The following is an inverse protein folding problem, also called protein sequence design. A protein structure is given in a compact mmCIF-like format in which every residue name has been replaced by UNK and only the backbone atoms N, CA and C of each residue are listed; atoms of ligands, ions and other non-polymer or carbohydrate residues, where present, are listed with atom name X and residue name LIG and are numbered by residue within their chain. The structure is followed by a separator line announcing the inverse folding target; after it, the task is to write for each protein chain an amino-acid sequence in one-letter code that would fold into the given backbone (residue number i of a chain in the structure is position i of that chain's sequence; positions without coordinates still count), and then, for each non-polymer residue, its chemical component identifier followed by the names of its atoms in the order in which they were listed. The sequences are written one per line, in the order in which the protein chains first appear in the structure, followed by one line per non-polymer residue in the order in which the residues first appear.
data_IF_054264186903
#
_entry.id   IF_054264186903
#
_cell.length_a   1.000
_cell.length_b   1.000
_cell.length_c   1.000
_cell.angle_alpha   90.00
_cell.angle_beta   90.00
_cell.angle_gamma   90.00
#
_symmetry.space_group_name_H-M   'P 1'
#
loop_
_entity.id
_entity.type
_entity.pdbx_description
1 polymer ?
#
# COMPACT_ATOMS: atom_id res chain seq x y z
N UNK A 1 -27.80 23.11 10.66
CA UNK A 1 -28.56 21.79 9.99
C UNK A 1 -29.38 21.43 8.71
N UNK A 2 -29.96 22.49 8.68
CA UNK A 2 -31.23 22.68 7.13
C UNK A 2 -30.27 23.02 6.32
N UNK A 3 -29.11 23.48 5.82
CA UNK A 3 -28.59 23.88 4.84
C UNK A 3 -27.77 22.42 4.39
N UNK A 4 -27.32 21.67 5.01
CA UNK A 4 -26.79 20.31 4.76
C UNK A 4 -27.56 19.50 4.19
N UNK A 5 -28.89 19.35 4.57
CA UNK A 5 -30.22 18.36 4.21
C UNK A 5 -30.41 18.69 2.64
N UNK A 6 -30.45 20.31 2.45
CA UNK A 6 -30.69 20.38 0.99
C UNK A 6 -29.62 19.80 0.06
N UNK A 7 -28.15 19.71 0.54
CA UNK A 7 -27.33 19.40 -0.18
C UNK A 7 -27.44 17.53 -0.62
N UNK A 8 -27.95 17.11 0.51
CA UNK A 8 -28.30 15.55 0.32
C UNK A 8 -29.20 15.20 -0.74
N UNK A 9 -30.15 16.45 -0.67
CA UNK A 9 -31.62 16.09 -1.48
C UNK A 9 -30.89 16.28 -3.10
N UNK A 10 -30.08 17.62 -3.30
CA UNK A 10 -29.68 17.59 -4.39
C UNK A 10 -28.55 16.44 -5.17
N UNK A 11 -27.88 15.70 -4.53
CA UNK A 11 -26.91 14.81 -4.94
C UNK A 11 -27.94 13.45 -5.37
N UNK A 12 -28.95 12.89 -5.03
CA UNK A 12 -30.17 12.02 -5.42
C UNK A 12 -30.72 12.49 -6.83
N UNK A 13 -30.58 13.53 -7.31
CA UNK A 13 -31.53 13.80 -8.50
C UNK A 13 -29.87 13.80 -9.96
N UNK A 14 -28.99 14.13 -10.00
CA UNK A 14 -28.48 13.96 -11.03
C UNK A 14 -27.43 12.48 -11.53
N UNK A 15 -28.46 11.37 -11.28
CA UNK A 15 -28.06 9.54 -11.62
C UNK A 15 -28.20 10.70 -13.34
N UNK A 16 -27.82 11.19 -14.14
CA UNK A 16 -27.78 11.07 -15.66
C UNK A 16 -26.56 10.88 -16.22
N UNK A 17 -25.87 9.79 -16.75
CA UNK A 17 -25.70 9.98 -18.19
C UNK A 17 -24.07 10.52 -18.19
N UNK A 18 -23.30 9.91 -17.08
CA UNK A 18 -21.36 9.73 -17.38
C UNK A 18 -21.35 8.95 -18.30
N UNK A 19 -20.07 9.74 -19.19
CA UNK A 19 -19.36 8.57 -19.77
C UNK A 19 -18.98 8.16 -19.11
N UNK A 20 -18.28 6.72 -18.70
CA UNK A 20 -17.57 6.01 -17.99
C UNK A 20 -16.21 6.47 -18.09
N UNK A 21 -15.77 7.43 -17.73
CA UNK A 21 -14.23 7.01 -17.14
C UNK A 21 -13.36 6.62 -16.06
N UNK A 22 -13.72 5.12 -16.66
CA UNK A 22 -13.04 4.11 -15.01
C UNK A 22 -12.09 4.98 -14.65
N UNK A 23 -12.61 5.18 -13.46
CA UNK A 23 -11.85 5.82 -12.01
C UNK A 23 -10.66 4.51 -11.93
N UNK A 24 -9.16 5.15 -11.21
CA UNK A 24 -8.52 3.73 -11.06
C UNK A 24 -8.74 3.72 -9.66
N UNK A 25 -9.35 4.18 -8.86
CA UNK A 25 -10.07 3.97 -7.55
C UNK A 25 -11.42 4.35 -7.66
N UNK A 26 -12.16 3.21 -6.83
CA UNK A 26 -13.70 3.21 -6.54
C UNK A 26 -13.81 4.15 -5.40
N UNK A 27 -12.85 4.70 -4.33
CA UNK A 27 -13.37 4.29 -3.21
C UNK A 27 -14.43 5.93 -2.62
N UNK A 28 -14.33 6.63 -3.07
CA UNK A 28 -15.22 7.88 -3.21
C UNK A 28 -16.43 7.24 -3.33
N UNK A 29 -16.93 6.16 -4.32
CA UNK A 29 -18.46 6.05 -4.75
C UNK A 29 -18.60 4.69 -3.81
N UNK A 30 -17.79 4.10 -3.43
CA UNK A 30 -18.45 3.08 -2.08
C UNK A 30 -18.81 3.85 -0.84
N UNK A 31 -17.70 4.20 -0.50
CA UNK A 31 -18.41 5.52 0.62
C UNK A 31 -19.67 6.37 0.33
N UNK A 32 -20.13 6.72 -0.38
CA UNK A 32 -21.13 7.45 -1.11
C UNK A 32 -22.11 6.66 -0.95
N UNK A 33 -22.02 5.21 -1.39
CA UNK A 33 -22.79 4.21 -1.66
C UNK A 33 -23.33 3.66 0.23
N UNK A 34 -22.06 3.19 0.49
CA UNK A 34 -22.16 2.92 2.01
C UNK A 34 -23.24 3.70 3.03
N UNK A 35 -22.94 5.05 2.88
CA UNK A 35 -23.95 6.00 3.51
C UNK A 35 -25.17 6.04 3.34
N UNK A 36 -25.72 6.08 1.86
CA UNK A 36 -26.99 5.92 1.41
C UNK A 36 -27.64 4.59 1.77
N UNK A 37 -26.74 3.52 1.72
CA UNK A 37 -27.13 1.90 2.30
C UNK A 37 -27.57 2.30 4.11
N UNK A 38 -26.55 3.17 4.75
CA UNK A 38 -26.71 3.19 6.08
C UNK A 38 -26.56 4.79 6.76
N UNK A 39 -27.23 5.29 6.72
CA UNK A 39 -26.80 6.87 7.37
C UNK A 39 -26.12 6.86 8.96
N UNK A 40 -25.80 5.62 9.10
CA UNK A 40 -24.74 5.92 10.46
C UNK A 40 -23.44 6.16 9.86
N UNK A 41 -23.44 5.09 8.97
CA UNK A 41 -21.71 4.58 8.35
C UNK A 41 -21.82 6.67 8.06
N UNK A 42 -22.14 7.84 7.71
CA UNK A 42 -22.16 9.38 7.84
C UNK A 42 -21.84 9.76 8.77
N UNK A 43 -22.52 9.22 10.05
CA UNK A 43 -22.64 9.96 11.36
C UNK A 43 -21.10 9.47 12.11
N UNK A 44 -20.99 7.85 11.84
CA UNK A 44 -19.48 7.35 12.27
C UNK A 44 -18.15 8.15 11.51
N UNK A 45 -18.49 8.42 10.19
CA UNK A 45 -17.26 8.71 9.95
C UNK A 45 -17.31 10.41 10.29
N UNK A 46 -17.75 11.61 10.24
CA UNK A 46 -17.95 12.52 10.58
C UNK A 46 -17.54 12.70 11.90
N UNK A 47 -18.21 11.65 13.42
CA UNK A 47 -17.38 11.81 14.62
C UNK A 47 -15.80 11.45 14.41
N UNK A 48 -15.50 10.04 13.64
CA UNK A 48 -14.66 9.78 13.77
C UNK A 48 -13.18 10.77 12.71
N UNK A 49 -13.66 11.78 11.74
CA UNK A 49 -12.90 13.02 11.65
C UNK A 49 -12.69 13.79 13.02
N UNK A 50 -13.43 14.05 13.57
CA UNK A 50 -13.86 14.97 14.69
C UNK A 50 -12.57 14.52 15.87
N UNK A 51 -12.70 13.38 15.91
CA UNK A 51 -11.90 12.52 16.89
C UNK A 51 -10.64 12.90 16.54
N UNK A 52 -10.11 12.14 15.16
CA UNK A 52 -8.74 12.74 14.54
C UNK A 52 -8.20 14.08 14.79
N UNK A 53 -8.60 14.95 14.32
CA UNK A 53 -8.56 16.24 14.22
C UNK A 53 -8.20 16.73 15.58
N UNK A 54 -9.02 16.49 16.74
CA UNK A 54 -8.60 16.45 18.21
C UNK A 54 -7.49 16.10 18.69
N UNK A 55 -7.19 14.78 18.04
CA UNK A 55 -5.81 13.82 18.59
C UNK A 55 -4.56 14.42 18.00
N UNK A 56 -4.73 15.08 16.67
CA UNK A 56 -3.69 15.99 15.97
C UNK A 56 -3.30 16.80 16.66
N UNK A 57 -4.04 17.86 17.10
CA UNK A 57 -4.08 19.11 17.83
C UNK A 57 -3.52 18.77 19.26
N UNK A 58 -3.52 17.75 19.75
CA UNK A 58 -3.25 17.25 21.14
C UNK A 58 -1.71 16.85 21.22
N UNK A 59 -1.18 16.15 19.74
CA UNK A 59 -0.30 15.18 19.45
C UNK A 59 0.61 15.98 18.43
N UNK A 60 0.60 17.18 18.23
CA UNK A 60 1.45 17.74 16.99
C UNK A 60 2.81 17.58 17.47
N UNK A 61 3.49 17.87 18.48
CA UNK A 61 4.59 18.09 18.62
C UNK A 61 5.24 16.47 19.58
N UNK A 62 4.43 15.30 20.07
CA UNK A 62 4.35 14.13 20.18
C UNK A 62 6.10 13.23 18.95
N UNK A 63 6.37 12.73 19.59
CA UNK A 63 7.34 11.95 18.39
C UNK A 63 7.09 10.26 18.49
N UNK A 64 6.62 10.68 16.65
CA UNK A 64 5.97 8.98 16.78
C UNK A 64 6.74 7.94 16.92
N UNK A 65 5.69 6.93 17.43
CA UNK A 65 6.55 5.85 17.58
C UNK A 65 6.30 4.95 16.58
N UNK A 66 6.94 4.11 15.92
CA UNK A 66 6.55 3.05 14.44
C UNK A 66 5.45 2.24 14.92
N UNK A 67 4.17 2.27 14.12
CA UNK A 67 3.12 1.82 14.65
C UNK A 67 3.15 0.17 13.86
N UNK A 68 3.54 -1.14 14.00
CA UNK A 68 3.07 -2.30 13.57
C UNK A 68 1.96 -2.37 13.10
N UNK A 69 1.27 -2.86 11.69
CA UNK A 69 0.07 -3.30 11.65
C UNK A 69 -0.05 -4.93 11.11
N UNK A 70 -0.40 -5.53 11.57
CA UNK A 70 -0.62 -7.15 11.27
C UNK A 70 -1.58 -7.12 9.80
N UNK A 71 -1.04 -7.39 8.66
CA UNK A 71 -1.77 -8.17 7.33
C UNK A 71 -2.01 -9.13 7.01
N UNK A 72 -3.16 -9.65 6.51
CA UNK A 72 -3.30 -11.04 5.65
C UNK A 72 -3.60 -10.77 4.25
N UNK A 73 -3.38 -10.82 3.46
CA UNK A 73 -2.98 -11.29 2.15
C UNK A 73 -3.69 -12.25 1.81
N UNK A 74 -5.24 -12.37 1.01
CA UNK A 74 -5.95 -13.10 0.38
C UNK A 74 -6.14 -12.94 -1.11
N UNK A 75 -5.10 -14.22 -1.39
CA UNK A 75 -5.01 -14.27 -3.06
C UNK A 75 -6.49 -15.12 -3.31
N UNK A 76 -7.74 -14.61 -4.26
CA UNK A 76 -8.64 -15.00 -4.66
C UNK A 76 -8.54 -15.22 -6.24
N UNK A 77 -8.13 -16.87 -6.89
CA UNK A 77 -7.16 -16.72 -7.71
C UNK A 77 -8.60 -17.66 -8.77
N UNK A 78 -8.88 -17.38 -10.20
CA UNK A 78 -9.28 -18.55 -11.09
C UNK A 78 -8.49 -20.29 -10.80
N UNK A 79 -9.76 -20.79 -10.83
CA UNK A 79 -9.28 -22.44 -10.90
C UNK A 79 -8.48 -23.11 -11.93
N UNK A 80 -8.22 -22.39 -12.74
CA UNK A 80 -7.68 -22.33 -14.42
C UNK A 80 -5.93 -22.43 -14.22
N UNK A 81 -5.79 -21.19 -13.05
CA UNK A 81 -4.27 -20.66 -12.25
C UNK A 81 -3.82 -21.36 -11.05
N UNK A 82 -4.02 -23.13 -11.12
CA UNK A 82 -3.15 -23.68 -9.79
C UNK A 82 -2.06 -23.70 -9.64
N UNK A 83 -1.05 -23.38 -10.27
CA UNK A 83 0.34 -23.09 -10.20
C UNK A 83 0.56 -21.82 -9.59
N UNK A 84 1.37 -21.85 -8.09
CA UNK A 84 1.40 -20.34 -7.56
C UNK A 84 2.63 -19.68 -8.81
N UNK A 85 2.39 -18.46 -8.78
CA UNK A 85 3.35 -17.76 -9.84
C UNK A 85 2.87 -17.99 -11.02
N UNK A 86 1.33 -18.16 -11.17
CA UNK A 86 0.80 -18.27 -12.61
C UNK A 86 -0.55 -17.42 -12.64
N UNK A 87 -0.72 -16.55 -13.42
CA UNK A 87 -1.78 -15.56 -13.76
C UNK A 87 -2.29 -14.72 -12.50
N UNK A 88 -3.71 -15.35 -12.37
CA UNK A 88 -3.86 -14.87 -10.81
C UNK A 88 -3.39 -15.35 -9.18
N UNK A 89 -2.95 -16.61 -9.76
CA UNK A 89 -2.48 -17.47 -8.32
C UNK A 89 -0.70 -16.65 -7.94
N UNK A 90 -0.91 -15.40 -8.01
CA UNK A 90 0.45 -15.11 -8.06
C UNK A 90 1.57 -15.29 -6.62
N UNK A 91 3.01 -15.23 -7.21
CA UNK A 91 3.51 -16.04 -6.18
C UNK A 91 4.05 -15.07 -4.86
N UNK A 92 4.62 -16.14 -3.56
CA UNK A 92 4.75 -15.21 -2.61
C UNK A 92 5.64 -14.09 -2.83
N UNK A 93 6.64 -14.43 -3.49
CA UNK A 93 8.39 -13.16 -3.39
C UNK A 93 7.30 -12.25 -4.64
N UNK A 94 5.66 -12.09 -5.35
CA UNK A 94 5.22 -11.00 -5.95
C UNK A 94 4.78 -10.23 -4.51
N UNK A 95 3.93 -10.85 -4.01
CA UNK A 95 3.41 -10.42 -2.66
C UNK A 95 4.68 -9.63 -1.50
N UNK A 96 5.26 -10.06 -1.70
CA UNK A 96 6.69 -9.77 -0.58
C UNK A 96 7.18 -8.46 -1.06
N UNK A 97 7.11 -8.38 -2.30
CA UNK A 97 7.59 -7.85 -3.13
C UNK A 97 6.41 -6.38 -2.81
N UNK A 98 4.86 -6.49 -3.39
CA UNK A 98 4.53 -5.29 -2.54
C UNK A 98 4.29 -4.57 -1.38
N UNK A 99 4.15 -5.68 -0.39
CA UNK A 99 4.50 -4.88 1.22
C UNK A 99 5.67 -4.52 1.39
N UNK A 100 7.40 -4.71 1.37
CA UNK A 100 8.62 -4.09 0.72
C UNK A 100 8.15 -2.85 0.27
N UNK A 101 7.49 -2.50 -1.22
CA UNK A 101 7.35 -1.40 -1.86
C UNK A 101 6.58 -0.48 -0.75
N UNK A 102 5.49 -1.13 -0.34
CA UNK A 102 4.04 -0.46 0.29
C UNK A 102 4.71 0.45 1.99
N UNK A 103 6.10 -1.13 2.63
CA UNK A 103 6.73 0.01 3.66
C UNK A 103 7.79 0.98 3.44
N UNK A 104 8.50 1.21 1.87
CA UNK A 104 9.28 1.71 1.59
C UNK A 104 8.55 3.31 1.25
N UNK A 105 7.24 3.45 0.88
CA UNK A 105 6.56 4.13 0.44
C UNK A 105 6.12 5.02 1.94
N UNK A 106 5.86 4.17 2.86
CA UNK A 106 5.19 4.56 4.17
C UNK A 106 6.31 5.00 5.09
N UNK A 107 7.61 4.71 4.77
CA UNK A 107 8.71 4.97 5.49
C UNK A 107 9.85 6.42 4.83
N UNK A 108 9.22 6.44 3.83
CA UNK A 108 9.79 7.70 2.82
C UNK A 108 11.55 6.89 2.42
N UNK A 109 11.56 6.01 2.23
CA UNK A 109 13.05 5.12 1.59
C UNK A 109 13.11 4.50 0.62
N UNK A 110 11.24 4.74 -0.40
CA UNK A 110 11.51 4.28 -1.72
C UNK A 110 12.66 5.28 -2.52
N UNK A 111 12.40 4.35 -3.88
CA UNK A 111 14.15 5.07 -4.66
C UNK A 111 13.77 6.39 -4.85
N UNK A 112 13.30 7.32 -5.31
CA UNK A 112 13.10 8.61 -5.51
C UNK A 112 13.97 9.37 -4.25
N UNK A 113 13.76 8.57 -3.12
CA UNK A 113 14.19 9.94 -1.90
C UNK A 113 15.86 9.56 -1.77
N UNK A 114 16.74 10.19 -1.80
CA UNK A 114 16.54 11.91 -1.27
C UNK A 114 16.45 12.32 -2.68
N UNK A 115 16.01 12.62 -3.69
CA UNK A 115 16.42 13.02 -5.18
C UNK A 115 15.12 12.62 -5.88
N UNK A 116 13.65 12.98 -5.20
CA UNK A 116 12.79 13.01 -6.23
C UNK A 116 12.97 13.31 -7.41
N UNK A 117 12.27 13.14 -8.93
CA UNK A 117 11.98 13.63 -9.85
C UNK A 117 11.79 15.59 -9.93
N UNK A 118 10.78 15.40 -8.74
CA UNK A 118 10.14 16.99 -8.61
C UNK A 118 10.30 17.22 -7.30
N UNK A 119 10.98 18.37 -7.09
CA UNK A 119 11.63 18.91 -5.50
C UNK A 119 10.58 19.75 -4.86
N UNK A 120 9.64 20.50 -5.79
CA UNK A 120 8.75 21.52 -5.43
C UNK A 120 8.47 21.38 -3.84
N UNK A 121 8.24 20.30 -3.45
CA UNK A 121 7.16 19.77 -2.44
C UNK A 121 8.19 18.68 -1.83
N UNK A 122 9.51 18.73 -1.59
CA UNK A 122 10.25 17.53 -1.15
C UNK A 122 10.13 17.81 0.50
N UNK A 123 9.87 19.31 0.87
CA UNK A 123 10.25 19.66 2.59
C UNK A 123 8.73 19.57 3.09
N UNK A 124 7.75 19.15 2.37
CA UNK A 124 6.73 18.32 3.00
C UNK A 124 6.40 16.90 3.25
N UNK A 125 7.27 16.01 2.30
CA UNK A 125 7.33 14.62 2.02
C UNK A 125 7.60 14.35 3.86
N UNK A 126 6.71 13.36 4.49
CA UNK A 126 6.62 12.65 5.46
C UNK A 126 6.94 11.19 5.55
N UNK A 127 7.70 10.90 6.28
CA UNK A 127 7.79 9.56 7.09
C UNK A 127 6.39 9.33 8.00
N UNK A 128 5.72 8.42 7.20
CA UNK A 128 4.86 8.25 8.29
C UNK A 128 4.55 7.58 9.35
N UNK A 129 5.86 6.81 10.03
CA UNK A 129 5.49 5.79 10.88
C UNK A 129 5.01 4.57 11.19
N UNK A 130 4.25 4.03 10.18
CA UNK A 130 3.67 3.03 10.16
C UNK A 130 3.96 1.92 8.80
N UNK A 131 4.14 0.57 9.65
CA UNK A 131 4.55 -0.46 9.48
C UNK A 131 3.86 -1.37 9.20
N UNK A 132 4.12 -2.14 7.89
CA UNK A 132 2.82 -3.67 7.41
C UNK A 132 3.89 -4.80 7.61
N UNK A 133 3.22 -5.77 7.88
CA UNK A 133 4.17 -7.32 8.35
C UNK A 133 2.81 -7.79 8.40
N UNK A 134 3.50 -9.07 8.28
CA UNK A 134 2.54 -10.41 8.13
C UNK A 134 2.33 -10.81 9.18
N UNK A 135 0.95 -11.34 9.16
CA UNK A 135 0.30 -12.10 9.96
C UNK A 135 1.07 -13.38 10.81
N UNK A 136 1.73 -13.48 11.87
CA UNK A 136 2.29 -15.00 11.83
C UNK A 136 1.51 -16.02 12.49
N UNK A 137 0.13 -15.59 13.25
CA UNK A 137 -1.04 -15.98 14.21
C UNK A 137 -2.06 -15.87 13.03
N UNK A 138 -2.89 -17.20 13.01
CA UNK A 138 -4.61 -16.98 12.36
C UNK A 138 -5.57 -16.65 13.81
N UNK A 139 -6.31 -16.30 13.54
CA UNK A 139 -7.66 -16.24 13.77
C UNK A 139 -7.98 -17.05 15.25
N UNK A 140 -7.32 -18.75 15.02
CA UNK A 140 -7.16 -19.72 16.02
C UNK A 140 -6.36 -19.68 16.72
N UNK A 141 -4.93 -18.83 16.32
CA UNK A 141 -4.14 -18.91 16.96
C UNK A 141 -2.90 -19.95 16.78
N UNK A 142 -3.11 -20.13 15.48
CA UNK A 142 -2.30 -21.36 14.71
C UNK A 142 -1.18 -20.20 13.85
N UNK A 143 0.06 -20.86 13.30
CA UNK A 143 1.01 -20.61 12.98
C UNK A 143 0.80 -20.07 11.40
N UNK A 144 0.80 -19.30 11.00
CA UNK A 144 0.79 -18.66 9.61
C UNK A 144 2.01 -17.97 8.88
N UNK A 145 1.70 -17.91 7.62
CA UNK A 145 2.64 -16.80 6.58
C UNK A 145 1.53 -15.77 6.56
N UNK A 146 0.56 -15.44 6.73
CA UNK A 146 -0.34 -14.05 6.52
C UNK A 146 -0.74 -14.27 5.32
N UNK A 147 -0.40 -15.16 4.35
CA UNK A 147 -1.15 -15.14 2.94
C UNK A 147 -2.12 -16.69 3.15
N UNK A 148 -3.39 -16.15 2.36
CA UNK A 148 -4.07 -17.02 2.31
C UNK A 148 -4.58 -17.40 0.64
N UNK A 149 -4.98 -18.90 0.43
CA UNK A 149 -5.40 -18.87 -0.91
C UNK A 149 -7.21 -19.60 -1.56
N UNK A 150 -7.35 -19.06 -2.19
CA UNK A 150 -9.12 -19.31 -2.31
C UNK A 150 -9.20 -19.72 -4.14
N UNK A 151 -9.69 -20.70 -4.45
CA UNK A 151 -9.27 -21.23 -5.81
C UNK A 151 -10.90 -20.80 -6.48
N UNK A 152 -11.43 -19.76 -7.21
CA UNK A 152 -13.09 -19.61 -7.74
C UNK A 152 -13.10 -19.65 -9.07
N UNK A 153 -14.23 -19.82 -9.57
CA UNK A 153 -14.70 -20.57 -10.34
C UNK A 153 -14.90 -18.92 -11.62
N UNK A 154 -15.14 -17.77 -10.89
CA UNK A 154 -14.93 -16.84 -11.42
C UNK A 154 -14.02 -15.90 -12.48
N UNK A 155 -14.53 -15.68 -13.22
CA UNK A 155 -13.12 -15.02 -14.76
C UNK A 155 -12.88 -13.74 -13.75
N UNK A 156 -13.61 -12.71 -13.26
CA UNK A 156 -13.07 -11.56 -12.72
C UNK A 156 -14.52 -10.95 -11.95
N UNK A 157 -14.23 -10.11 -11.04
CA UNK A 157 -15.06 -8.92 -10.27
C UNK A 157 -14.85 -7.86 -10.94
N UNK A 158 -16.33 -7.46 -11.17
CA UNK A 158 -16.92 -6.38 -11.59
C UNK A 158 -16.76 -5.22 -10.77
N UNK A 159 -16.23 -3.80 -10.09
CA UNK A 159 -16.10 -3.56 -8.94
C UNK A 159 -17.17 -2.69 -9.07
N UNK A 160 -17.98 -2.43 -9.96
CA UNK A 160 -18.97 -1.17 -9.95
C UNK A 160 -20.86 -2.40 -8.97
N UNK A 161 -20.27 -3.56 -9.35
CA UNK A 161 -21.77 -4.84 -9.05
C UNK A 161 -21.45 -5.72 -8.05
N UNK A 162 -19.71 -5.80 -7.95
CA UNK A 162 -19.38 -6.85 -7.38
C UNK A 162 -18.56 -6.31 -6.29
N UNK A 163 -18.16 -5.37 -5.76
CA UNK A 163 -17.09 -4.69 -5.48
C UNK A 163 -17.11 -5.24 -3.91
N UNK A 164 -18.03 -6.19 -3.67
CA UNK A 164 -17.01 -7.23 -1.71
C UNK A 164 -17.54 -8.51 -1.93
N UNK A 165 -18.05 -8.94 -3.21
CA UNK A 165 -18.31 -10.37 -3.81
C UNK A 165 -16.69 -11.54 -3.35
N UNK A 166 -15.68 -10.92 -3.52
CA UNK A 166 -14.35 -11.98 -3.50
C UNK A 166 -14.06 -11.55 -1.64
N UNK A 167 -14.77 -10.94 -0.89
CA UNK A 167 -14.69 -10.67 0.41
C UNK A 167 -15.80 -11.55 0.74
N UNK A 168 -16.11 -12.63 0.35
CA UNK A 168 -16.99 -13.72 0.83
C UNK A 168 -16.92 -15.16 0.41
N UNK A 169 -16.83 -15.73 1.23
CA UNK A 169 -16.89 -17.67 0.88
C UNK A 169 -18.31 -17.89 -0.13
N UNK A 170 -19.41 -17.44 0.33
CA UNK A 170 -20.70 -17.81 -0.27
C UNK A 170 -20.62 -17.38 -1.80
N UNK A 171 -20.07 -16.04 -2.25
CA UNK A 171 -20.06 -15.93 -3.54
C UNK A 171 -18.72 -16.26 -4.50
N UNK A 172 -18.00 -16.71 -3.87
CA UNK A 172 -16.79 -17.71 -4.10
C UNK A 172 -15.38 -16.80 -3.95
N UNK A 173 -15.68 -16.28 -3.15
CA UNK A 173 -14.09 -15.48 -2.51
C UNK A 173 -13.76 -16.03 -1.19
N UNK A 174 -12.60 -15.06 -0.33
CA UNK A 174 -12.85 -15.52 0.72
C UNK A 174 -13.28 -14.52 2.00
N UNK A 175 -14.17 -15.14 2.86
CA UNK A 175 -13.91 -14.63 4.20
C UNK A 175 -12.94 -14.04 4.83
N UNK A 176 -12.64 -12.29 4.76
CA UNK A 176 -12.24 -11.77 6.04
C UNK A 176 -11.45 -12.39 7.50
N UNK A 177 -10.40 -12.31 7.70
CA UNK A 177 -10.11 -12.56 9.13
C UNK A 177 -10.44 -11.14 9.83
N UNK A 178 -10.31 -10.92 11.26
CA UNK A 178 -11.13 -10.12 12.35
C UNK A 178 -10.60 -9.12 11.75
N UNK A 179 -10.87 -7.80 11.46
CA UNK A 179 -10.58 -6.50 11.07
C UNK A 179 -10.44 -5.78 12.39
N UNK A 180 -10.30 -5.89 13.48
CA UNK A 180 -9.96 -5.22 14.80
C UNK A 180 -8.32 -6.08 14.78
N UNK A 181 -8.15 -7.36 14.54
CA UNK A 181 -7.02 -7.65 14.49
C UNK A 181 -5.95 -8.02 13.24
N UNK A 182 -6.38 -7.78 12.13
CA UNK A 182 -5.87 -8.03 11.05
C UNK A 182 -6.51 -7.20 10.30
N UNK A 183 -5.32 -6.16 9.44
CA UNK A 183 -5.45 -5.66 8.02
C UNK A 183 -5.47 -6.34 6.75
N UNK A 184 -6.94 -6.60 6.35
CA UNK A 184 -7.76 -7.53 5.40
C UNK A 184 -7.19 -7.09 3.52
N UNK A 185 -6.41 -7.58 3.05
CA UNK A 185 -6.21 -7.64 1.48
C UNK A 185 -6.51 -7.99 0.92
N UNK A 186 -7.51 -7.78 0.07
CA UNK A 186 -8.10 -9.45 -1.31
C UNK A 186 -7.46 -8.62 -2.36
N UNK A 187 -6.44 -9.93 -3.04
CA UNK A 187 -5.81 -9.58 -3.99
C UNK A 187 -7.05 -10.91 -5.34
N UNK A 188 -7.10 -10.01 -6.31
CA UNK A 188 -8.09 -10.66 -7.25
C UNK A 188 -7.71 -9.91 -9.13
N UNK A 189 -8.78 -10.83 -9.76
CA UNK A 189 -8.21 -10.17 -11.34
C UNK A 189 -10.16 -9.26 -10.97
N UNK A 190 -9.79 -7.89 -10.97
CA UNK A 190 -11.02 -7.05 -11.30
C UNK A 190 -11.19 -7.07 -13.05
N UNK A 191 -12.45 -6.64 -13.15
CA UNK A 191 -12.77 -6.64 -14.73
C UNK A 191 -12.45 -5.43 -15.39
N UNK A 192 -11.70 -5.43 -16.53
CA UNK A 192 -10.59 -4.48 -16.94
C UNK A 192 -12.47 -4.36 -18.15
N UNK A 193 -13.07 -2.92 -18.55
CA UNK A 193 -13.59 -2.79 -19.55
C UNK A 193 -12.98 -2.21 -20.62
N UNK A 194 -13.71 -3.23 -22.04
CA UNK A 194 -12.51 -3.25 -23.58
C UNK A 194 -12.73 -1.51 -24.09
N UNK A 195 -13.19 -1.15 -23.35
CA UNK A 195 -12.54 0.31 -24.06
C UNK A 195 -11.70 1.15 -23.45
N UNK A 196 -11.10 0.52 -22.16
CA UNK A 196 -10.06 1.10 -21.70
C UNK A 196 -10.68 2.01 -20.25
N UNK A 197 -9.31 2.13 -19.24
CA UNK A 197 -9.77 2.19 -17.72
C UNK A 197 -10.38 1.13 -17.51
N UNK A 198 -9.11 0.89 -15.61
CA UNK A 198 -9.53 0.06 -14.85
C UNK A 198 -9.72 0.31 -13.68
N UNK A 199 -10.54 -0.13 -12.70
CA UNK A 199 -9.77 -0.30 -11.01
C UNK A 199 -8.97 -1.02 -10.82
N UNK A 200 -7.67 -0.06 -10.24
CA UNK A 200 -6.68 -1.19 -9.79
C UNK A 200 -6.99 -1.37 -8.44
N UNK A 201 -7.71 -0.97 -7.66
CA UNK A 201 -7.70 -1.04 -5.85
C UNK A 201 -9.10 -0.11 -5.63
N UNK A 202 -9.28 -0.64 -4.58
CA UNK A 202 -10.20 0.26 -3.78
C UNK A 202 -10.33 0.02 -2.07
N UNK A 203 -10.31 0.79 -1.48
CA UNK A 203 -10.56 0.71 0.15
C UNK A 203 -12.03 1.35 0.56
N UNK A 204 -12.36 1.47 1.72
CA UNK A 204 -13.38 1.94 2.72
C UNK A 204 -12.46 2.87 3.43
N UNK A 205 -13.04 4.31 3.59
CA UNK A 205 -12.45 5.00 4.59
C UNK A 205 -12.87 4.63 6.11
N UNK A 206 -12.13 5.17 7.31
CA UNK A 206 -12.49 4.87 8.47
C UNK A 206 -14.07 5.67 8.49
N UNK A 207 -14.96 4.44 9.48
CA UNK A 207 -16.31 4.80 9.58
C UNK A 207 -17.58 4.49 8.56
N UNK A 208 -16.57 4.34 7.21
CA UNK A 208 -17.94 4.35 6.22
C UNK A 208 -18.38 2.66 6.55
N UNK A 209 -18.31 1.74 6.96
CA UNK A 209 -18.53 0.21 7.14
C UNK A 209 -18.53 -0.04 8.60
N UNK A 210 -18.67 0.54 9.20
CA UNK A 210 -17.96 0.57 10.89
C UNK A 210 -19.84 -0.66 11.31
N UNK A 211 -21.01 -0.84 10.67
CA UNK A 211 -21.98 -1.33 10.62
C UNK A 211 -21.85 -2.83 9.73
N UNK A 212 -20.57 -3.08 9.14
CA UNK A 212 -20.77 -3.86 8.17
C UNK A 212 -18.84 -4.32 7.96
N UNK A 213 -18.22 -4.52 9.03
CA UNK A 213 -17.30 -4.41 9.08
C UNK A 213 -16.20 -5.75 8.46
N UNK A 214 -16.93 -6.71 8.10
CA UNK A 214 -16.26 -8.08 6.91
C UNK A 214 -16.70 -6.90 5.90
N UNK A 215 -16.84 -5.96 5.32
CA UNK A 215 -16.41 -5.12 4.19
C UNK A 215 -15.25 -4.52 4.34
N UNK A 216 -14.73 -4.24 5.34
CA UNK A 216 -13.28 -3.21 5.33
C UNK A 216 -12.04 -4.09 5.24
N UNK A 217 -11.39 -2.99 4.73
CA UNK A 217 -9.79 -3.48 4.11
C UNK A 217 -9.78 -3.30 2.87
N UNK A 218 -8.95 -3.83 1.72
CA UNK A 218 -8.51 -3.33 0.32
C UNK A 218 -8.72 -4.74 -0.75
N UNK A 219 -9.17 -4.19 -1.35
CA UNK A 219 -9.10 -4.70 -2.76
C UNK A 219 -7.85 -4.57 -3.76
N UNK A 220 -7.59 -5.01 -4.33
CA UNK A 220 -6.31 -4.45 -5.31
C UNK A 220 -6.21 -5.99 -6.08
N UNK A 221 -6.30 -5.19 -7.43
CA UNK A 221 -5.97 -6.07 -8.83
C UNK A 221 -4.75 -7.00 -8.75
N UNK A 222 -4.84 -8.19 -9.32
CA UNK A 222 -3.42 -8.79 -8.92
C UNK A 222 -2.07 -8.63 -10.29
N UNK A 223 -2.59 -7.43 -11.19
CA UNK A 223 -1.24 -6.55 -11.87
C UNK A 223 -0.75 -5.79 -11.44
N UNK A 224 -1.39 -4.90 -10.25
CA UNK A 224 -0.93 -4.20 -9.63
C UNK A 224 -0.56 -3.96 -8.20
N UNK A 225 -0.75 -5.09 -7.58
CA UNK A 225 -0.16 -5.63 -6.61
C UNK A 225 1.57 -6.60 -6.54
N UNK A 226 2.80 -5.34 -6.37
CA UNK A 226 4.19 -5.68 -6.74
C UNK A 226 4.50 -4.99 -7.87
N UNK A 227 5.70 -5.40 -8.31
CA UNK A 227 6.70 -4.93 -9.26
C UNK A 227 7.08 -6.12 -10.15
N UNK A 228 7.02 -7.24 -9.75
CA UNK A 228 7.74 -8.69 -10.13
C UNK A 228 6.50 -9.82 -10.76
N UNK A 229 7.33 -10.86 -10.77
CA UNK A 229 6.07 -11.86 -11.37
C UNK A 229 5.02 -11.52 -12.25
N UNK A 230 3.65 -11.81 -12.11
CA UNK A 230 2.99 -11.09 -13.17
C UNK A 230 1.97 -9.78 -13.28
N UNK A 231 2.72 -8.88 -12.49
CA UNK A 231 3.00 -7.74 -12.24
C UNK A 231 2.34 -7.20 -14.17
N UNK A 232 1.34 -6.13 -13.73
CA UNK A 232 1.82 -5.11 -14.67
C UNK A 232 2.87 -5.18 -15.61
N UNK A 233 3.70 -4.46 -16.69
CA UNK A 233 4.93 -3.64 -16.56
C UNK A 233 4.97 -2.74 -16.46
N UNK A 234 4.01 -1.63 -16.51
CA UNK A 234 3.93 -0.02 -16.20
C UNK A 234 3.52 0.16 -14.78
N UNK A 235 3.54 -0.86 -13.77
CA UNK A 235 2.81 -0.87 -12.65
C UNK A 235 4.19 0.07 -11.57
N UNK A 236 4.15 0.34 -10.96
CA UNK A 236 5.23 1.21 -9.88
C UNK A 236 4.87 0.54 -8.60
N UNK A 237 3.87 -0.45 -8.15
CA UNK A 237 3.89 -0.92 -7.22
C UNK A 237 3.06 -0.28 -6.00
N UNK A 238 2.83 1.17 -6.30
CA UNK A 238 2.07 1.95 -5.49
C UNK A 238 0.51 1.97 -5.35
N UNK A 239 -0.24 1.33 -6.04
CA UNK A 239 -1.76 1.16 -5.58
C UNK A 239 -2.55 0.41 -4.65
N UNK A 240 -1.37 -0.48 -3.67
CA UNK A 240 -1.53 -0.61 -2.09
C UNK A 240 -1.04 0.52 -1.46
N UNK A 241 -0.11 1.18 -1.44
CA UNK A 241 -0.25 2.49 -0.58
C UNK A 241 -1.07 3.40 -0.86
N UNK A 242 -1.54 3.61 -1.82
CA UNK A 242 -2.77 4.92 -2.39
C UNK A 242 -4.13 4.42 -1.55
N UNK A 243 -4.15 2.87 -1.78
CA UNK A 243 -5.62 2.15 -0.71
C UNK A 243 -5.46 2.17 0.54
N UNK A 244 -4.72 2.24 1.12
CA UNK A 244 -4.27 2.43 2.35
C UNK A 244 -4.42 3.41 2.85
N UNK A 245 -3.83 4.67 2.41
CA UNK A 245 -4.04 6.20 2.23
C UNK A 245 -5.58 6.30 2.61
N UNK A 246 -6.41 5.96 2.13
CA UNK A 246 -7.74 5.87 2.13
C UNK A 246 -7.86 4.82 3.31
N UNK A 247 -7.73 3.83 3.36
CA UNK A 247 -7.70 2.89 4.69
C UNK A 247 -7.72 3.69 5.87
N UNK A 248 -6.23 4.65 5.95
CA UNK A 248 -6.34 5.17 6.97
C UNK A 248 -6.73 6.89 7.15
N UNK A 249 -8.01 7.16 6.10
CA UNK A 249 -8.32 8.44 6.06
C UNK A 249 -8.02 9.49 5.41
N UNK A 250 -7.55 9.19 4.47
CA UNK A 250 -7.25 10.21 3.45
C UNK A 250 -7.76 10.59 2.29
N UNK A 251 -8.28 11.27 1.48
CA UNK A 251 -8.72 11.65 0.31
C UNK A 251 -7.90 11.82 -0.68
N UNK A 252 -8.38 11.72 -1.98
CA UNK A 252 -7.85 12.48 -3.31
C UNK A 252 -7.15 13.63 -2.69
N UNK A 253 -6.28 14.16 -3.68
CA UNK A 253 -5.75 15.56 -3.49
C UNK A 253 -6.06 16.33 -4.81
N UNK A 254 -7.11 15.78 -5.38
CA UNK A 254 -8.02 16.56 -6.42
C UNK A 254 -9.20 16.27 -6.27
N UNK A 255 -9.82 17.42 -6.36
CA UNK A 255 -11.24 17.66 -6.48
C UNK A 255 -12.16 16.33 -7.09
N UNK A 256 -13.25 16.02 -6.65
CA UNK A 256 -14.38 14.95 -7.27
C UNK A 256 -15.58 15.41 -7.50
N UNK A 257 -15.93 16.38 -7.34
CA UNK A 257 -17.19 17.32 -7.36
C UNK A 257 -17.11 18.28 -8.82
N UNK A 258 -17.73 18.62 -9.73
CA UNK A 258 -18.49 19.01 -10.91
C UNK A 258 -19.62 20.06 -10.61
N UNK A 259 -19.45 20.65 -11.28
CA UNK A 259 -20.20 22.23 -11.48
C UNK A 259 -21.46 21.87 -12.17
N UNK A 260 -22.85 22.71 -11.65
CA UNK A 260 -23.94 22.27 -12.63
C UNK A 260 -23.47 21.90 -14.15
N UNK A 261 -22.68 21.99 -14.78
CA UNK A 261 -22.86 21.81 -16.25
C UNK A 261 -21.74 20.60 -16.50
N UNK A 262 -21.11 20.01 -15.10
CA UNK A 262 -20.24 18.33 -15.45
C UNK A 262 -19.05 18.74 -15.39
N UNK A 263 -18.39 19.94 -15.19
CA UNK A 263 -16.50 20.56 -15.28
C UNK A 263 -16.67 19.96 -14.05
N UNK A 264 -15.07 19.77 -13.54
CA UNK A 264 -14.34 19.61 -12.99
C UNK A 264 -14.37 20.91 -11.89
N UNK A 265 -14.74 21.29 -10.88
CA UNK A 265 -14.34 22.58 -10.03
C UNK A 265 -13.27 22.49 -8.76
N UNK A 266 -12.94 23.60 -8.36
CA UNK A 266 -11.84 23.74 -7.08
C UNK A 266 -12.28 23.56 -6.27
N UNK A 267 -11.43 22.62 -5.41
CA UNK A 267 -12.18 22.86 -3.93
C UNK A 267 -11.30 22.64 -3.26
N UNK A 268 -11.49 23.00 -1.98
CA UNK A 268 -10.35 23.00 -0.63
C UNK A 268 -10.25 21.14 -0.24
N UNK A 269 -9.27 20.79 0.25
CA UNK A 269 -9.10 19.71 1.08
C UNK A 269 -9.52 19.31 2.61
N UNK A 270 -9.79 20.59 2.93
CA UNK A 270 -10.93 20.81 3.86
C UNK A 270 -12.16 20.32 3.82
N UNK A 271 -12.96 20.91 2.61
CA UNK A 271 -14.31 20.81 2.43
C UNK A 271 -14.66 18.84 2.37
N UNK A 272 -13.59 18.34 2.02
CA UNK A 272 -13.66 16.76 2.18
C UNK A 272 -13.46 16.52 3.27
N UNK A 273 -14.79 16.38 4.26
CA UNK A 273 -15.71 15.88 5.43
C UNK A 273 -15.61 14.82 5.80
N UNK A 274 -14.73 14.04 5.22
CA UNK A 274 -14.45 12.45 5.35
C UNK A 274 -12.97 11.69 6.28
N UNK A 275 -12.39 12.88 5.95
CA UNK A 275 -10.87 12.48 6.17
C UNK A 275 -10.38 13.24 7.38
N UNK A 276 -10.22 14.01 7.12
CA UNK A 276 -9.88 15.13 7.95
C UNK A 276 -9.46 16.22 7.41
N UNK A 277 -8.94 17.20 8.18
CA UNK A 277 -8.52 18.54 7.72
C UNK A 277 -6.82 18.18 6.86
N UNK A 278 -6.22 18.61 5.85
CA UNK A 278 -4.66 18.54 5.08
C UNK A 278 -4.84 19.72 4.48
N UNK A 279 -3.73 20.14 5.53
CA UNK A 279 -3.72 21.85 4.75
C UNK A 279 -2.58 22.10 3.91
N UNK A 280 -1.65 20.73 3.88
CA UNK A 280 -0.51 20.96 3.08
C UNK A 280 -0.64 20.35 2.10
N UNK A 281 -1.73 20.27 1.55
CA UNK A 281 -2.30 19.62 0.16
C UNK A 281 -2.39 20.95 -1.06
N UNK A 282 -1.59 21.72 -2.11
CA UNK A 282 -2.46 22.59 -2.76
C UNK A 282 -3.92 22.02 -3.29
N UNK A 283 -4.80 23.02 -3.60
CA UNK A 283 -5.90 23.06 -4.06
C UNK A 283 -5.77 22.07 -5.58
N UNK A 284 -6.43 21.36 -6.04
CA UNK A 284 -6.33 20.63 -7.51
C UNK A 284 -7.92 20.75 -8.02
N UNK A 285 -8.02 21.10 -9.02
CA UNK A 285 -9.59 19.97 -9.47
C UNK A 285 -9.70 19.47 -10.27
N UNK A 286 -8.45 18.64 -11.19
CA UNK A 286 -8.54 17.75 -12.06
C UNK A 286 -7.25 16.63 -12.06
N UNK A 287 -7.40 15.28 -12.37
CA UNK A 287 -6.91 14.61 -12.15
C UNK A 287 -5.52 14.57 -13.22
N UNK A 288 -3.98 14.54 -12.95
CA UNK A 288 -3.05 14.65 -14.00
C UNK A 288 -2.47 13.11 -14.11
N UNK A 289 -2.78 12.68 -15.65
CA UNK A 289 -2.60 11.39 -15.75
C UNK A 289 -0.52 11.13 -16.41
N UNK A 290 0.21 11.90 -16.23
CA UNK A 290 1.20 11.91 -16.77
C UNK A 290 1.90 11.28 -15.91
N UNK A 291 3.54 11.40 -16.55
CA UNK A 291 4.76 11.36 -15.61
C UNK A 291 5.46 12.93 -14.90
N UNK A 292 5.69 12.80 -14.00
CA UNK A 292 5.91 13.72 -12.87
C UNK A 292 7.37 14.32 -12.99
N UNK A 293 7.49 15.06 -13.36
CA UNK A 293 9.02 15.58 -13.73
C UNK A 293 9.60 16.91 -12.97
N UNK A 294 10.83 17.51 -13.42
CA UNK A 294 11.54 18.77 -12.38
C UNK A 294 10.49 19.83 -13.51
N UNK A 295 10.26 19.79 -14.91
CA UNK A 295 9.90 20.44 -15.86
C UNK A 295 8.03 20.35 -15.97
N UNK A 296 7.72 19.67 -15.04
CA UNK A 296 5.85 19.64 -14.65
C UNK A 296 5.10 20.61 -14.21
N UNK A 297 4.51 21.64 -15.00
CA UNK A 297 4.08 22.90 -14.28
C UNK A 297 2.55 22.34 -14.39
N UNK A 298 1.51 21.42 -14.01
CA UNK A 298 0.54 21.22 -13.62
C UNK A 298 0.00 22.30 -12.46
N UNK A 299 -1.09 22.94 -12.40
CA UNK A 299 -1.76 24.20 -11.72
C UNK A 299 -3.18 24.40 -12.16
N UNK A 300 -3.81 23.44 -11.62
CA UNK A 300 -5.92 24.01 -12.09
C UNK A 300 -6.19 24.60 -10.98
N UNK A 301 -5.66 25.26 -9.82
CA UNK A 301 -6.26 26.08 -9.13
C UNK A 301 -5.60 26.82 -8.07
N UNK A 302 -6.23 28.14 -7.96
CA UNK A 302 -5.50 29.68 -7.38
C UNK A 302 -5.39 29.17 -5.96
N UNK A 303 -4.21 28.48 -5.13
CA UNK A 303 -4.59 28.24 -3.48
C UNK A 303 -4.77 29.54 -2.81
N UNK A 304 -4.51 30.72 -3.06
CA UNK A 304 -4.57 31.90 -2.20
C UNK A 304 -6.26 31.74 -2.28
N UNK A 305 -7.20 31.33 -2.90
CA UNK A 305 -8.43 31.02 -2.46
C UNK A 305 -9.05 30.13 -1.83
N UNK A 306 -8.58 29.31 -1.29
CA UNK A 306 -8.82 28.22 -0.70
C UNK A 306 -7.79 28.04 0.39
N UNK A 307 -8.69 27.27 1.94
CA UNK A 307 -8.10 27.16 3.40
C UNK A 307 -6.55 26.04 3.20
N UNK A 308 -6.01 26.34 2.98
CA UNK A 308 -4.30 25.36 3.05
C UNK A 308 -3.57 26.81 3.32
N UNK A 309 -2.02 26.22 3.50
CA UNK A 309 -0.72 26.70 3.88
C UNK A 309 -0.06 27.54 3.27
N UNK A 310 -0.58 27.47 2.33
CA UNK A 310 0.44 28.26 0.38
C UNK A 310 0.19 29.34 0.65
N UNK A 311 1.35 30.30 0.71
CA UNK A 311 1.20 31.88 1.25
C UNK A 311 0.98 32.13 -0.74
N UNK A 312 1.62 31.46 -1.43
CA UNK A 312 1.66 31.52 -2.89
C UNK A 312 0.86 30.87 -3.72
N UNK A 313 0.32 31.52 -5.09
CA UNK A 313 -0.05 30.33 -6.15
C UNK A 313 0.85 29.16 -6.10
N UNK A 314 0.57 27.73 -5.91
CA UNK A 314 1.69 26.89 -6.37
C UNK A 314 1.23 25.80 -7.11
N UNK A 315 1.85 25.04 -7.44
CA UNK A 315 2.13 23.49 -8.25
C UNK A 315 0.85 22.69 -7.48
N UNK A 316 -0.24 22.09 -8.86
CA UNK A 316 -0.16 20.40 -7.93
C UNK A 316 0.10 19.60 -7.35
N UNK A 317 -0.16 19.14 -6.54
CA UNK A 317 0.43 17.87 -6.14
C UNK A 317 0.39 16.19 -6.60
N UNK A 318 0.89 16.72 -8.06
CA UNK A 318 0.68 15.60 -8.41
C UNK A 318 1.66 14.08 -8.23
N UNK A 319 2.65 14.12 -7.63
CA UNK A 319 3.78 13.19 -7.07
C UNK A 319 2.83 12.36 -5.79
N UNK A 320 1.85 12.90 -5.18
CA UNK A 320 1.27 12.74 -3.59
C UNK A 320 0.56 11.13 -4.14
N UNK A 321 0.95 10.15 -3.47
CA UNK A 321 0.05 8.21 -3.17
C UNK A 321 -1.46 8.73 -3.39
N UNK A 322 -2.05 9.54 -3.38
CA UNK A 322 -3.40 10.30 -3.31
C UNK A 322 -3.54 10.46 -4.50
N UNK A 323 -2.87 10.95 -5.25
CA UNK A 323 -2.92 11.36 -6.97
C UNK A 323 -3.08 9.98 -7.83
N UNK A 324 -3.64 10.17 -9.03
CA UNK A 324 -3.74 9.58 -10.40
C UNK A 324 -2.48 9.68 -11.37
N UNK A 325 -1.40 10.20 -10.91
CA UNK A 325 -0.22 10.81 -12.25
C UNK A 325 1.00 9.06 -12.38
N UNK A 326 1.10 8.79 -13.22
CA UNK A 326 2.29 7.83 -13.19
C UNK A 326 3.42 7.28 -12.79
N UNK A 327 3.60 8.57 -11.92
CA UNK A 327 4.96 8.48 -10.48
C UNK A 327 4.33 9.13 -9.49
N UNK A 328 4.66 8.81 -8.80
CA UNK A 328 3.93 9.09 -7.19
C UNK A 328 4.49 8.95 -5.88
N UNK A 329 5.49 9.34 -4.92
CA UNK A 329 6.38 8.87 -3.78
C UNK A 329 6.14 9.02 -2.96
N UNK A 330 4.93 10.39 -2.25
CA UNK A 330 4.95 11.23 -1.06
C UNK A 330 4.26 10.90 -0.67
N UNK A 331 4.00 11.23 0.78
CA UNK A 331 2.55 11.55 1.94
C UNK A 331 3.00 12.84 2.23
N UNK A 332 2.27 13.34 2.32
CA UNK A 332 2.94 14.66 3.65
C UNK A 332 3.01 14.88 4.99
N UNK A 333 3.52 15.63 5.65
CA UNK A 333 3.11 15.84 7.15
C UNK A 333 1.89 15.69 7.76
N UNK A 334 0.61 16.61 7.06
CA UNK A 334 -0.64 16.43 7.78
C UNK A 334 -1.45 15.20 7.19
N UNK A 335 -0.91 14.73 6.30
CA UNK A 335 -1.69 13.16 5.44
C UNK A 335 -1.04 12.32 6.47
N UNK A 336 0.53 12.39 7.00
CA UNK A 336 1.10 11.60 7.62
C UNK A 336 0.01 11.46 9.26
N UNK A 337 -0.29 12.51 9.40
CA UNK A 337 -1.14 12.78 11.38
C UNK A 337 -1.95 12.32 10.99
N UNK A 338 -3.28 12.21 9.99
CA UNK A 338 -4.26 11.86 9.81
C UNK A 338 -4.09 10.36 10.00
N UNK A 339 -3.43 9.76 9.35
CA UNK A 339 -3.33 8.60 9.04
C UNK A 339 -2.67 7.98 10.58
N UNK A 340 -1.86 8.60 11.47
CA UNK A 340 -1.94 8.52 12.76
C UNK A 340 -2.37 8.72 13.82
N UNK A 341 -3.77 9.65 13.32
CA UNK A 341 -5.03 9.81 14.25
C UNK A 341 -5.81 9.00 13.98
N UNK A 342 -6.18 7.96 13.03
CA UNK A 342 -6.74 7.18 13.00
C UNK A 342 -6.09 5.64 13.24
N UNK A 343 -5.16 5.53 13.47
CA UNK A 343 -4.32 4.46 14.16
C UNK A 343 -4.34 4.20 15.06
N UNK A 344 -4.36 5.88 16.23
CA UNK A 344 -4.12 6.18 17.32
C UNK A 344 -5.91 6.07 18.53
N UNK A 345 -6.84 6.17 17.04
CA UNK A 345 -8.26 6.38 17.30
C UNK A 345 -9.10 5.26 17.00
N UNK A 346 -9.80 5.61 15.62
CA UNK A 346 -10.69 4.40 14.72
C UNK A 346 -9.98 2.90 14.73
N UNK A 347 -8.84 2.98 14.59
CA UNK A 347 -8.00 1.45 14.02
C UNK A 347 -7.24 1.93 15.47
N UNK A 348 -7.46 2.17 16.50
CA UNK A 348 -6.42 1.56 17.98
C UNK A 348 -6.34 0.10 17.96
N UNK A 349 -7.20 -0.72 17.49
CA UNK A 349 -7.49 -2.21 17.84
C UNK A 349 -6.09 -3.24 17.42
N UNK A 350 -5.82 -2.61 15.55
CA UNK A 350 -4.90 -3.12 14.98
C UNK A 350 -3.48 -2.92 15.30
N UNK A 351 -3.50 -1.79 16.48
CA UNK A 351 -2.13 -0.64 16.69
C UNK A 351 -1.92 -1.97 17.78
N UNK A 352 -2.73 -2.57 18.76
CA UNK A 352 -2.50 -3.23 19.16
C UNK A 352 -2.98 -4.30 19.32
N UNK A 353 -3.09 -4.75 18.10
CA UNK A 353 -3.28 -6.45 17.72
C UNK A 353 -2.16 -7.60 18.36
N UNK A 354 -2.78 -8.81 19.25
CA UNK A 354 -1.85 -9.87 19.66
C UNK A 354 -1.04 -10.30 18.23
N UNK A 355 -1.91 -10.42 17.38
CA UNK A 355 -1.27 -10.74 15.76
C UNK A 355 -0.02 -9.93 15.71
N UNK A 356 0.69 -8.29 16.06
CA UNK A 356 1.21 -7.99 15.34
C UNK A 356 2.59 -8.24 16.43
N UNK A 357 2.47 -8.74 17.72
CA UNK A 357 3.74 -8.72 18.40
C UNK A 357 4.56 -10.12 17.72
N UNK A 358 4.19 -11.17 17.20
CA UNK A 358 4.66 -11.87 16.28
C UNK A 358 5.56 -11.53 14.59
N UNK A 359 5.15 -9.97 14.66
CA UNK A 359 5.62 -9.81 13.24
C UNK A 359 7.08 -9.70 13.22
N UNK A 360 8.01 -10.19 13.68
CA UNK A 360 9.35 -10.08 13.88
C UNK A 360 10.05 -10.96 13.03
N UNK A 361 9.47 -10.16 11.23
CA UNK A 361 10.48 -11.49 10.79
C UNK A 361 10.07 -10.80 8.90
N UNK A 362 9.31 -9.54 8.82
CA UNK A 362 9.17 -9.41 7.76
C UNK A 362 9.77 -7.81 7.07
N UNK A 363 10.97 -8.17 6.52
CA UNK A 363 11.01 -7.13 5.56
C UNK A 363 11.82 -5.59 5.77
N UNK A 364 11.91 -5.59 6.42
CA UNK A 364 12.77 -3.99 7.33
C UNK A 364 14.03 -4.40 6.84
N UNK A 365 15.11 -4.00 6.44
CA UNK A 365 16.58 -3.83 6.08
C UNK A 365 17.19 -4.47 7.53
N UNK A 366 16.28 -4.16 9.12
CA UNK A 366 16.47 -3.67 10.29
C UNK A 366 16.94 -4.88 10.79
N UNK A 367 16.33 -6.10 10.67
CA UNK A 367 16.84 -6.95 10.56
C UNK A 367 18.08 -7.87 10.03
N UNK A 368 18.58 -6.87 9.66
CA UNK A 368 20.24 -7.30 8.89
C UNK A 368 21.04 -7.60 9.97
N UNK A 369 21.32 -8.76 10.35
CA UNK A 369 22.70 -9.11 11.00
C UNK A 369 23.74 -7.94 10.95
N UNK A 370 23.93 -7.64 12.04
CA UNK A 370 24.58 -6.51 12.33
C UNK A 370 25.74 -6.75 11.52
N UNK A 371 25.98 -5.41 10.35
CA UNK A 371 27.26 -5.30 9.56
C UNK A 371 28.48 -5.88 9.87
N UNK A 372 28.64 -6.22 11.00
CA UNK A 372 30.26 -6.28 11.35
C UNK A 372 29.97 -8.33 11.86
N UNK A 373 28.90 -8.69 11.29
CA UNK A 373 28.83 -10.29 11.93
C UNK A 373 28.83 -11.37 11.21
N UNK A 374 28.51 -10.85 9.26
CA UNK A 374 28.43 -11.85 8.35
C UNK A 374 29.68 -10.86 7.37
N UNK A 375 30.77 -11.39 6.76
CA UNK A 375 31.52 -11.31 6.16
C UNK A 375 31.23 -12.08 4.87
N UNK A 376 31.07 -11.49 3.41
CA UNK A 376 30.87 -12.57 2.31
C UNK A 376 32.10 -11.47 1.11
N UNK A 377 33.42 -12.22 0.98
CA UNK A 377 34.65 -12.26 0.33
C UNK A 377 35.19 -13.32 -0.34
N UNK A 378 36.00 -13.10 -1.64
CA UNK A 378 36.11 -11.82 -1.73
C UNK A 378 35.06 -11.51 -2.67
N UNK A 379 34.59 -10.30 -2.90
CA UNK A 379 33.68 -9.66 -4.24
C UNK A 379 34.23 -8.70 -4.82
N UNK A 380 34.80 -8.40 -6.36
CA UNK A 380 34.15 -9.36 -7.17
C UNK A 380 35.10 -10.92 -6.43
N UNK A 381 34.41 -11.88 -7.21
CA UNK A 381 35.42 -13.19 -7.26
C UNK A 381 35.43 -14.12 -8.25
N UNK A 382 36.23 -14.58 -8.26
CA UNK A 382 36.54 -15.73 -9.46
C UNK A 382 36.17 -17.17 -9.43
N UNK A 383 35.14 -17.10 -8.66
CA UNK A 383 34.26 -18.74 -8.28
C UNK A 383 34.17 -19.24 -7.05
N UNK A 384 35.16 -18.75 -5.90
CA UNK A 384 35.01 -19.14 -4.61
C UNK A 384 34.56 -18.17 -4.02
N UNK A 385 33.67 -18.15 -3.02
CA UNK A 385 33.17 -17.23 -2.08
C UNK A 385 33.32 -17.69 -0.65
N UNK A 386 33.80 -17.29 0.40
CA UNK A 386 33.77 -17.18 1.80
C UNK A 386 33.03 -16.80 2.24
N UNK A 387 32.06 -17.05 3.38
CA UNK A 387 30.88 -16.50 3.54
C UNK A 387 31.46 -17.30 5.57
N UNK A 388 31.58 -15.44 6.35
CA UNK A 388 32.54 -15.67 7.45
C UNK A 388 31.26 -15.19 8.36
N UNK A 389 30.71 -16.24 9.23
CA UNK A 389 30.04 -15.56 10.45
C UNK A 389 30.91 -15.47 11.97
N UNK A 390 30.69 -14.26 12.27
CA UNK A 390 31.58 -13.96 13.78
C UNK A 390 30.87 -14.70 15.24
N UNK A 391 29.51 -15.30 14.57
CA UNK A 391 28.82 -15.85 15.70
C UNK A 391 28.21 -17.34 15.77
N UNK A 392 28.48 -17.96 17.02
CA UNK A 392 28.00 -19.29 16.44
C UNK A 392 26.14 -19.73 16.11
N UNK A 393 25.86 -19.02 15.15
CA UNK A 393 24.49 -18.63 14.98
C UNK A 393 23.90 -20.57 14.44
N UNK A 394 23.10 -21.19 15.57
CA UNK A 394 23.12 -22.33 14.92
C UNK A 394 21.70 -22.82 13.99
N UNK A 395 22.23 -23.67 13.04
CA UNK A 395 21.09 -23.29 11.63
C UNK A 395 20.92 -22.46 10.62
N UNK A 396 22.32 -22.25 9.85
CA UNK A 396 22.10 -20.89 9.08
C UNK A 396 21.78 -21.88 7.44
N UNK A 397 20.98 -21.43 6.65
CA UNK A 397 20.69 -21.19 5.19
C UNK A 397 21.19 -20.36 4.79
N UNK A 398 21.73 -21.03 3.42
CA UNK A 398 22.39 -20.09 2.68
C UNK A 398 21.92 -20.81 1.17
N UNK A 399 21.51 -19.28 0.37
CA UNK A 399 20.70 -19.26 -0.83
C UNK A 399 21.42 -18.37 -1.89
N UNK A 400 21.82 -18.49 -2.75
CA UNK A 400 22.47 -18.51 -4.10
C UNK A 400 21.26 -17.71 -5.11
N UNK A 401 20.73 -16.35 -5.51
CA UNK A 401 19.98 -16.63 -6.43
C UNK A 401 20.46 -15.91 -7.15
N UNK A 402 20.38 -15.87 -8.99
CA UNK A 402 20.43 -14.90 -9.86
C UNK A 402 19.49 -14.07 -10.08
N UNK A 403 20.09 -12.86 -11.19
CA UNK A 403 18.97 -11.34 -11.07
C UNK A 403 17.36 -11.83 -11.60
N UNK A 404 17.01 -12.95 -11.57
CA UNK A 404 16.20 -12.95 -11.80
C UNK A 404 15.18 -13.41 -10.82
N UNK A 405 16.00 -13.87 -9.79
CA UNK A 405 15.44 -14.53 -8.34
C UNK A 405 15.30 -15.60 -8.39
N UNK A 406 15.80 -16.65 -9.17
CA UNK A 406 15.83 -18.14 -9.18
C UNK A 406 16.70 -18.50 -8.36
N UNK A 407 16.94 -19.49 -7.70
CA UNK A 407 17.44 -20.30 -6.65
C UNK A 407 18.45 -20.94 -7.57
N UNK A 408 19.56 -20.91 -7.39
CA UNK A 408 20.56 -21.52 -8.19
C UNK A 408 21.23 -22.49 -7.14
N UNK A 409 22.05 -21.86 -5.82
CA UNK A 409 22.52 -23.33 -4.85
C UNK A 409 21.23 -22.65 -3.15
N UNK A 410 21.43 -23.75 -3.04
CA UNK A 410 20.84 -23.66 -1.24
C UNK A 410 21.86 -24.77 -0.27
N UNK A 411 22.27 -24.11 0.75
CA UNK A 411 23.04 -24.93 1.60
C UNK A 411 22.71 -24.28 2.96
N UNK A 412 22.64 -25.59 3.86
CA UNK A 412 23.23 -25.36 5.29
C UNK A 412 23.99 -25.39 6.43
N UNK A 413 24.53 -24.80 7.07
CA UNK A 413 25.39 -24.94 7.69
C UNK A 413 25.86 -24.15 9.16
N UNK A 414 26.48 -24.72 10.37
CA UNK A 414 26.59 -24.53 11.46
C UNK A 414 28.11 -24.04 11.66
N UNK A 415 28.97 -24.37 10.65
CA UNK A 415 29.80 -23.67 10.59
C UNK A 415 30.35 -21.97 10.54
N UNK A 416 31.09 -21.60 11.27
CA UNK A 416 31.37 -20.24 11.58
C UNK A 416 31.96 -19.73 10.22
N UNK A 417 32.60 -20.28 8.99
CA UNK A 417 33.18 -20.11 7.90
C UNK A 417 32.61 -21.00 7.12
N UNK A 418 31.93 -20.51 6.03
CA UNK A 418 31.18 -21.53 4.63
C UNK A 418 31.76 -20.99 3.74
N UNK A 419 32.24 -22.29 2.59
CA UNK A 419 33.30 -21.51 1.10
C UNK A 419 31.68 -22.17 0.56
N UNK A 420 31.29 -20.99 -0.76
CA UNK A 420 30.79 -21.60 -1.59
C UNK A 420 31.48 -22.04 -2.89
N UNK A 421 31.23 -22.93 -4.00
CA UNK A 421 32.16 -22.77 -5.10
C UNK A 421 30.80 -22.52 -6.18
N UNK A 422 31.21 -21.13 -6.56
CA UNK A 422 30.24 -20.90 -8.09
C UNK A 422 30.80 -20.92 -9.11
N UNK A 423 32.56 -21.13 -9.32
CA UNK A 423 33.44 -21.32 -10.29
C UNK A 423 32.31 -22.20 -11.75
N UNK A 424 31.03 -22.78 -11.56
CA UNK A 424 30.31 -23.61 -13.04
C UNK A 424 29.47 -22.47 -13.12
N UNK A 425 29.15 -21.32 -12.96
CA UNK A 425 28.33 -20.27 -12.73
C UNK A 425 28.83 -19.57 -14.08
N UNK A 426 27.76 -18.98 -14.86
CA UNK A 426 28.18 -17.64 -15.61
C UNK A 426 28.58 -16.59 -15.17
N UNK A 427 29.31 -15.77 -15.18
CA UNK A 427 30.21 -14.23 -15.06
C UNK A 427 28.43 -13.36 -15.10
N UNK A 428 28.67 -13.06 -13.91
CA UNK A 428 27.17 -12.06 -13.43
C UNK A 428 27.27 -11.53 -12.21
N UNK A 429 26.23 -10.96 -12.07
CA UNK A 429 25.82 -10.70 -10.27
C UNK A 429 24.94 -11.18 -9.99
N UNK A 430 25.24 -12.11 -8.78
CA UNK A 430 24.52 -13.05 -7.68
C UNK A 430 23.87 -12.54 -6.67
N UNK A 431 22.89 -13.03 -5.81
CA UNK A 431 22.39 -12.34 -4.39
C UNK A 431 23.31 -13.87 -3.23
N UNK A 432 23.71 -13.43 -2.02
CA UNK A 432 24.08 -14.51 -1.79
C UNK A 432 23.08 -14.53 -0.16
N UNK A 433 22.25 -15.29 0.46
CA UNK A 433 21.05 -14.75 1.09
C UNK A 433 21.53 -15.76 2.20
N UNK A 434 21.93 -14.71 3.62
CA UNK A 434 21.99 -15.86 4.27
C UNK A 434 21.37 -15.70 5.78
N UNK A 435 20.61 -16.55 6.12
CA UNK A 435 19.32 -16.44 7.02
C UNK A 435 19.14 -17.96 8.56
N UNK A 436 18.80 -17.29 9.38
CA UNK A 436 19.25 -17.51 10.71
C UNK A 436 18.17 -17.08 11.63
N UNK A 437 18.02 -17.78 12.95
CA UNK A 437 16.50 -17.38 13.84
C UNK A 437 16.76 -16.10 14.45
N UNK A 438 17.82 -15.08 13.80
CA UNK A 438 18.42 -13.61 13.83
C UNK A 438 18.38 -12.66 13.11
N UNK A 439 17.80 -13.06 12.19
CA UNK A 439 17.76 -12.25 10.53
C UNK A 439 18.35 -13.03 9.56
N UNK A 440 18.33 -11.88 8.65
CA UNK A 440 18.52 -12.12 7.45
C UNK A 440 19.76 -11.37 6.82
N UNK A 441 20.54 -11.72 5.93
CA UNK A 441 22.03 -10.84 5.08
C UNK A 441 22.06 -10.99 4.07
N UNK A 442 21.34 -10.25 3.06
CA UNK A 442 21.65 -10.34 1.62
C UNK A 442 22.95 -9.89 0.88
N UNK A 443 23.81 -10.09 0.25
CA UNK A 443 24.93 -9.60 -0.57
C UNK A 443 25.35 -10.05 -2.19
N UNK A 444 25.00 -8.70 -2.58
CA UNK A 444 25.73 -8.68 -3.77
C UNK A 444 26.94 -9.33 -3.71
N UNK A 445 27.47 -10.45 -4.85
CA UNK A 445 28.01 -10.74 -5.16
C UNK A 445 28.45 -11.12 -7.22
N UNK A 446 29.53 -10.29 -6.98
CA UNK A 446 30.21 -10.31 -8.51
C UNK A 446 30.86 -11.38 -9.11
N UNK A 447 31.13 -11.90 -9.82
CA UNK A 447 31.30 -13.50 -10.42
C UNK A 447 32.07 -12.65 -11.83
N UNK A 448 33.29 -12.33 -11.45
CA UNK A 448 33.94 -11.90 -12.88
C UNK A 448 35.27 -13.24 -12.95
N UNK A 449 35.58 -13.82 -13.62
CA UNK A 449 36.42 -15.24 -14.13
C UNK A 449 37.18 -14.89 -14.94
#
# INVERSE_FOLDING_TARGET
MLKKLNLLLFALLTQLSFSQNSEKCITTKLVNESVTEDVRNYIATEEIATKNNKWRAENSNSVKETIIVPIVVHIVHKNTHVNVGSGTNISDAQIEDAIRILNQDFSKTNIEFPNPPRNTFLNLAADVQIQFCFATTDENGNPTNGITRTSTTKSDWDPDTEANDMKRNNTGGKDGWDPEEYLNIWVCDLYAPPQGGMTLGYSYLPGSVTWSMWKDGLVVDYRYFGTIGVSAPSNDGSTPTHEIGHYLGLMHTFCEEIDGNGNPICCDNDDNNWGGYVDDTPASKDVYWGTVNASTNNNTCNDLSYSNNFNTNVLDMDENFMSYSSDVWMFTHEQSSVMNGTMNGYRSSLKNSPASVNCTGTVGIDNLLDNNQIRIYPNPTKGRVLIQNLMQIPNNSIIVRNILGEIILTSNSRNSLVSLDLSHLENGVYFIDVSSNNGIRIEKVILAK
#
